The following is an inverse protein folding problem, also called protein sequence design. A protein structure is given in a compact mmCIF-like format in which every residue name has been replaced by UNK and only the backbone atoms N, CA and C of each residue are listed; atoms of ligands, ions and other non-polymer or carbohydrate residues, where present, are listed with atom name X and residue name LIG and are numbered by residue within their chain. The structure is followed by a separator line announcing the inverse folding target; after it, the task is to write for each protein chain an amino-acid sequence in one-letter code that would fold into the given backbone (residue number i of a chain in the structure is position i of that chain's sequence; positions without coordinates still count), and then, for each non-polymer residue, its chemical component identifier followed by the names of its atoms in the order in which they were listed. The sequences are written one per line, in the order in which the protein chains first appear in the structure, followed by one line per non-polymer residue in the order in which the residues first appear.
data_IF_155968622722
#
_entry.id   IF_155968622722
#
_cell.length_a   1.000
_cell.length_b   1.000
_cell.length_c   1.000
_cell.angle_alpha   90.00
_cell.angle_beta   90.00
_cell.angle_gamma   90.00
#
_symmetry.space_group_name_H-M   'P 1'
#
loop_
_entity.id
_entity.type
_entity.pdbx_description
1 polymer ?
#
# COMPACT_ATOMS: atom_id res chain seq x y z
N UNK A 1 -1.03 -1.52 3.82
CA UNK A 1 -1.49 -2.93 4.15
C UNK A 1 -3.09 -2.75 3.16
N UNK A 2 -4.16 -3.68 3.20
CA UNK A 2 -4.91 -4.05 2.02
C UNK A 2 -5.95 -4.60 2.98
N UNK A 3 -6.06 -4.40 4.13
CA UNK A 3 -7.10 -4.93 5.22
C UNK A 3 -8.63 -5.06 4.53
N UNK A 4 -9.19 -3.27 4.08
CA UNK A 4 -9.88 -3.31 3.90
C UNK A 4 -9.90 -1.84 2.79
N UNK A 5 -10.56 -1.75 1.67
CA UNK A 5 -10.20 -0.82 1.12
C UNK A 5 -11.03 0.55 1.37
N UNK A 6 -12.01 0.62 2.31
CA UNK A 6 -12.46 1.75 2.92
C UNK A 6 -11.29 2.27 3.97
N UNK A 7 -11.04 1.71 4.72
CA UNK A 7 -9.89 1.79 5.63
C UNK A 7 -8.59 2.70 4.51
N UNK A 8 -8.38 1.87 3.88
CA UNK A 8 -7.10 2.56 2.58
C UNK A 8 -7.43 4.00 2.54
N UNK A 9 -8.62 4.23 1.93
CA UNK A 9 -9.45 5.44 1.04
C UNK A 9 -9.09 6.35 2.62
N UNK A 10 -10.13 5.99 3.75
CA UNK A 10 -10.04 7.06 4.97
C UNK A 10 -8.81 7.44 5.37
N UNK A 11 -7.69 6.96 5.39
CA UNK A 11 -6.64 7.22 5.93
C UNK A 11 -5.87 8.11 4.45
N UNK A 12 -6.02 7.75 3.50
CA UNK A 12 -5.74 8.42 1.64
C UNK A 12 -5.86 10.14 2.37
N UNK A 13 -7.78 10.00 2.31
CA UNK A 13 -8.17 11.70 2.81
C UNK A 13 -7.80 11.76 3.67
N UNK A 14 -7.84 11.44 4.68
CA UNK A 14 -6.98 12.03 6.05
C UNK A 14 -5.92 12.78 5.92
N UNK A 15 -4.97 12.07 5.05
CA UNK A 15 -3.68 12.81 4.82
C UNK A 15 -3.50 13.33 3.57
N UNK A 16 -4.43 13.95 3.11
CA UNK A 16 -4.83 14.23 1.86
C UNK A 16 -4.00 13.98 0.33
N UNK A 17 -3.69 12.81 0.68
CA UNK A 17 -2.52 12.01 -0.69
C UNK A 17 -3.38 11.82 -1.97
N UNK A 18 -2.95 12.44 -2.82
CA UNK A 18 -3.99 12.54 -4.27
C UNK A 18 -3.94 10.81 -4.69
N UNK A 19 -5.22 10.54 -5.14
CA UNK A 19 -5.52 8.62 -5.81
C UNK A 19 -4.61 8.69 -6.58
N UNK A 20 -3.94 9.18 -7.22
CA UNK A 20 -2.95 8.55 -8.65
C UNK A 20 -1.42 8.11 -7.59
N UNK A 21 -1.24 8.86 -6.37
CA UNK A 21 -0.01 8.14 -5.58
C UNK A 21 -0.26 7.16 -4.79
N UNK A 22 -1.75 6.60 -4.64
CA UNK A 22 -2.16 5.27 -4.40
C UNK A 22 -2.67 4.16 -5.35
N UNK A 23 -2.21 2.80 -4.55
CA UNK A 23 -2.09 1.60 -5.38
C UNK A 23 -3.16 0.88 -4.73
N UNK A 24 -4.01 0.02 -5.52
CA UNK A 24 -4.53 -0.80 -4.91
C UNK A 24 -5.26 -2.38 -5.79
N UNK A 25 -4.68 -3.12 -5.37
CA UNK A 25 -5.34 -4.57 -5.78
C UNK A 25 -5.93 -5.55 -4.90
N UNK A 26 -6.89 -5.09 -4.03
CA UNK A 26 -7.48 -5.61 -2.66
C UNK A 26 -8.60 -5.72 -3.65
N UNK A 27 -9.44 -5.21 -4.95
CA UNK A 27 -10.51 -5.69 -5.83
C UNK A 27 -9.93 -6.97 -6.27
N UNK A 28 -8.89 -7.43 -6.69
CA UNK A 28 -8.26 -8.91 -7.33
C UNK A 28 -7.74 -9.82 -6.30
N UNK A 29 -7.23 -9.55 -5.51
CA UNK A 29 -6.92 -10.25 -4.12
C UNK A 29 -7.41 -10.48 -3.01
N UNK A 30 -8.06 -9.69 -2.43
CA UNK A 30 -8.49 -8.98 -1.00
C UNK A 30 -7.44 -8.97 0.11
N UNK A 31 -7.22 -9.67 0.89
CA UNK A 31 -6.38 -9.30 2.06
C UNK A 31 -5.27 -10.37 1.96
N UNK A 32 -4.66 -10.51 1.26
CA UNK A 32 -3.56 -11.55 1.51
C UNK A 32 -2.63 -11.64 2.92
N UNK A 33 -2.80 -11.34 3.89
CA UNK A 33 -2.13 -11.12 5.15
C UNK A 33 -0.72 -9.89 5.18
N UNK A 34 -0.03 -11.03 5.29
CA UNK A 34 1.91 -10.16 4.97
C UNK A 34 2.36 -10.31 3.78
N UNK A 35 1.23 -11.07 2.60
CA UNK A 35 1.42 -10.77 0.90
C UNK A 35 1.26 -9.43 0.77
N UNK A 36 0.47 -8.68 1.32
CA UNK A 36 -0.31 -7.47 0.83
C UNK A 36 0.53 -6.21 -0.32
N UNK A 37 1.72 -6.13 1.19
CA UNK A 37 2.34 -5.05 0.37
C UNK A 37 3.74 -5.53 -0.46
N UNK A 38 4.29 -6.64 -0.41
CA UNK A 38 5.01 -7.11 -1.83
C UNK A 38 4.42 -7.73 -3.23
N UNK A 39 3.15 -7.72 -3.18
CA UNK A 39 2.27 -8.32 -4.11
C UNK A 39 2.03 -6.66 -4.28
N UNK A 40 1.99 -5.68 -4.09
CA UNK A 40 1.84 -4.51 -5.32
C UNK A 40 2.45 -3.75 -5.36
N UNK A 41 3.72 -3.88 -4.74
CA UNK A 41 4.54 -3.17 -4.88
C UNK A 41 5.33 -3.36 -6.39
N UNK A 42 5.53 -5.30 -6.38
CA UNK A 42 5.56 -5.83 -7.72
C UNK A 42 4.56 -5.66 -8.96
N UNK A 43 3.79 -5.74 -8.42
CA UNK A 43 3.23 -5.19 -9.51
C UNK A 43 2.58 -3.65 -10.19
N UNK A 44 2.73 -2.90 -9.00
CA UNK A 44 3.48 -1.65 -9.48
C UNK A 44 4.13 -1.35 -10.43
N UNK A 45 5.77 -1.86 -9.94
CA UNK A 45 7.00 -1.91 -10.84
C UNK A 45 6.61 -2.66 -11.92
N UNK A 46 5.70 -3.93 -12.21
CA UNK A 46 5.26 -4.21 -13.36
C UNK A 46 4.62 -3.44 -14.48
N UNK A 47 3.82 -2.55 -13.67
CA UNK A 47 3.22 -1.83 -14.55
C UNK A 47 3.67 -0.53 -14.82
N UNK A 48 4.64 -0.17 -14.26
CA UNK A 48 5.49 1.14 -14.67
C UNK A 48 4.70 2.23 -14.10
N UNK A 49 4.25 1.94 -12.80
CA UNK A 49 3.64 3.15 -11.70
C UNK A 49 4.75 3.64 -10.86
N UNK A 50 5.86 2.33 -10.45
CA UNK A 50 6.57 2.14 -9.25
C UNK A 50 8.12 2.17 -10.05
N UNK A 51 9.24 3.32 -9.64
CA UNK A 51 10.65 3.53 -10.80
C UNK A 51 11.16 3.69 -9.62
N UNK A 52 12.89 3.33 -10.39
CA UNK A 52 13.93 3.98 -9.50
C UNK A 52 13.69 5.07 -9.14
N UNK A 53 14.12 5.61 -8.14
CA UNK A 53 14.33 7.10 -7.56
C UNK A 53 13.21 7.77 -6.75
N UNK A 54 12.05 6.97 -6.66
CA UNK A 54 10.81 7.29 -5.85
C UNK A 54 10.63 6.85 -4.82
N UNK A 55 10.40 7.56 -3.98
CA UNK A 55 10.06 7.17 -2.30
C UNK A 55 9.03 6.48 -2.23
N UNK A 56 8.97 5.18 -1.53
CA UNK A 56 7.82 4.76 -1.47
C UNK A 56 6.93 4.81 -0.14
N UNK A 57 6.26 4.98 0.45
CA UNK A 57 5.62 4.89 2.05
C UNK A 57 5.02 3.43 2.05
N UNK A 58 5.15 2.59 3.16
CA UNK A 58 4.51 1.42 3.86
C UNK A 58 4.18 1.83 4.71
N UNK A 59 2.83 1.08 5.22
CA UNK A 59 2.49 1.06 6.36
C UNK A 59 1.55 -0.29 6.77
N UNK A 60 1.31 -1.03 7.92
CA UNK A 60 1.14 -1.98 7.70
C UNK A 60 0.24 -2.38 9.31
N UNK A 61 -0.53 -2.52 9.52
CA UNK A 61 -1.82 -2.82 10.86
C UNK A 61 -1.79 -4.43 11.23
N UNK A 62 -1.49 -5.17 12.33
CA UNK A 62 -1.74 -6.93 12.24
C UNK A 62 -2.67 -7.04 13.68
N UNK A 63 -2.69 -8.27 13.97
CA UNK A 63 -3.48 -8.60 15.27
C UNK A 63 -2.51 -8.91 16.22
N UNK A 64 -3.13 -8.31 16.85
CA UNK A 64 -2.17 -7.78 18.67
C UNK A 64 -2.23 -6.64 18.91
N UNK A 65 -2.49 -5.40 17.58
CA UNK A 65 -2.41 -4.62 17.96
C UNK A 65 -1.37 -3.78 17.57
N UNK A 66 -0.34 -4.77 16.47
CA UNK A 66 0.79 -4.02 16.28
C UNK A 66 0.68 -3.56 14.75
N UNK A 67 1.08 -2.04 14.85
CA UNK A 67 1.92 -1.31 13.16
C UNK A 67 2.84 -0.86 13.00
N UNK A 68 3.65 -0.75 11.75
CA UNK A 68 4.95 -0.62 11.30
C UNK A 68 4.61 0.41 10.11
N UNK A 69 5.61 1.15 9.95
CA UNK A 69 5.93 2.01 8.48
C UNK A 69 7.50 1.85 8.23
N UNK A 70 6.99 2.29 7.28
CA UNK A 70 9.02 2.64 6.59
C UNK A 70 8.71 3.32 5.19
N UNK A 71 9.62 3.95 5.19
CA UNK A 71 10.18 4.43 3.81
C UNK A 71 11.08 3.85 2.98
N UNK A 72 11.18 3.82 2.04
CA UNK A 72 11.71 2.86 0.89
C UNK A 72 12.20 3.62 -0.16
N UNK A 73 13.85 4.15 -0.69
CA UNK A 73 14.04 4.57 -1.41
C UNK A 73 14.08 3.27 -2.81
N UNK A 74 13.10 3.60 -3.98
CA UNK A 74 12.52 2.52 -4.37
C UNK A 74 13.92 2.33 -5.77
#
# INVERSE_FOLDING_TARGET
HQANLRINEHVQKLMEIPDEKIFHNIQRYGNTTAGTIPILLAEAERAGKLERGMKVACTAFGSGFTWGSAIIDW
#
